data_IF_245426099612
#
_entry.id   IF_245426099612
#
_cell.length_a   1.000
_cell.length_b   1.000
_cell.length_c   1.000
_cell.angle_alpha   90.00
_cell.angle_beta   90.00
_cell.angle_gamma   90.00
#
_symmetry.space_group_name_H-M   'P 1'
#
loop_
_entity.id
_entity.type
_entity.pdbx_description
1 polymer ?
#
# COMPACT_ATOMS: atom_id res chain seq x y z
N UNK A 1 3.28 -7.25 16.54
CA UNK A 1 3.92 -7.23 15.83
C UNK A 1 5.12 -6.18 16.33
N UNK A 2 6.66 -7.06 15.60
CA UNK A 2 7.58 -5.42 15.71
C UNK A 2 8.09 -5.22 14.36
N UNK A 3 8.77 -4.37 14.37
CA UNK A 3 9.07 -4.05 12.79
C UNK A 3 10.46 -4.14 12.51
N UNK A 4 11.32 -4.84 13.91
CA UNK A 4 12.46 -5.65 13.61
C UNK A 4 12.55 -6.65 13.14
N UNK A 5 11.02 -7.53 12.33
CA UNK A 5 10.80 -9.22 12.13
C UNK A 5 10.48 -9.12 10.90
N UNK A 6 10.42 -9.96 10.14
CA UNK A 6 10.17 -9.62 8.50
C UNK A 6 9.02 -9.62 8.87
N UNK A 7 8.26 -8.89 7.75
CA UNK A 7 6.86 -8.53 7.53
C UNK A 7 6.28 -8.39 6.01
N UNK A 8 5.39 -9.19 5.77
CA UNK A 8 4.97 -9.23 4.40
C UNK A 8 3.96 -7.79 4.27
N UNK A 9 4.45 -6.99 2.94
CA UNK A 9 3.38 -5.92 2.55
C UNK A 9 3.17 -6.00 1.20
N UNK A 10 1.91 -6.70 1.59
CA UNK A 10 1.14 -6.79 0.56
C UNK A 10 0.06 -5.40 -0.24
N UNK A 11 0.39 -5.23 -1.22
CA UNK A 11 0.16 -3.78 -1.92
C UNK A 11 -0.51 -3.87 -3.49
N UNK A 12 -1.74 -3.31 -3.78
CA UNK A 12 -2.71 -2.92 -4.89
C UNK A 12 -3.40 -1.77 -4.80
N UNK A 13 -3.49 -1.19 -6.25
CA UNK A 13 -4.47 -0.27 -6.53
C UNK A 13 -5.71 -0.29 -6.94
N UNK A 14 -6.88 -0.27 -6.97
CA UNK A 14 -8.18 -0.36 -7.18
C UNK A 14 -8.50 0.60 -8.06
N UNK A 15 -8.13 1.77 -7.71
CA UNK A 15 -8.28 2.89 -8.46
C UNK A 15 -6.88 4.01 -9.34
N UNK A 16 -6.80 4.86 -10.14
CA UNK A 16 -6.12 5.69 -10.31
C UNK A 16 -6.90 6.45 -11.52
N UNK A 17 -7.25 7.74 -11.04
CA UNK A 17 -7.65 8.41 -12.06
C UNK A 17 -7.89 10.17 -11.97
N UNK A 18 -8.07 10.85 -12.58
CA UNK A 18 -7.53 12.34 -12.52
C UNK A 18 -6.53 12.94 -11.83
N UNK A 19 -5.42 12.54 -11.72
CA UNK A 19 -4.38 12.80 -11.37
C UNK A 19 -3.79 12.50 -10.03
N UNK A 20 -4.72 11.42 -9.95
CA UNK A 20 -4.72 10.42 -7.71
C UNK A 20 -4.33 9.14 -8.52
N UNK A 21 -3.97 8.25 -7.27
CA UNK A 21 -3.68 7.14 -7.11
C UNK A 21 -4.19 6.14 -5.74
N UNK A 22 -5.57 5.67 -5.54
CA UNK A 22 -5.65 5.18 -4.50
C UNK A 22 -4.87 3.73 -4.33
N UNK A 23 -4.15 3.63 -2.78
CA UNK A 23 -3.12 2.34 -2.70
C UNK A 23 -3.95 1.88 -1.94
N UNK A 24 -4.18 0.61 -1.44
CA UNK A 24 -4.04 -0.50 -0.14
C UNK A 24 -3.63 -1.00 -0.17
N UNK A 25 -3.23 -2.03 0.93
CA UNK A 25 -2.78 -3.05 1.13
C UNK A 25 -2.79 -3.17 2.99
N UNK A 26 -1.84 -4.64 3.44
CA UNK A 26 -1.83 -5.66 4.42
C UNK A 26 -0.96 -5.62 4.62
N UNK A 27 -0.15 -5.80 5.62
CA UNK A 27 1.09 -5.88 6.05
C UNK A 27 0.46 -7.15 6.67
N UNK A 28 1.55 -8.25 6.53
CA UNK A 28 1.63 -9.63 7.59
C UNK A 28 2.48 -9.82 8.55
N UNK A 29 2.21 -10.01 9.30
CA UNK A 29 3.91 -11.30 10.29
C UNK A 29 4.12 -12.75 9.13
N UNK A 30 5.25 -12.56 9.57
CA UNK A 30 5.87 -14.36 9.00
C UNK A 30 4.84 -15.60 9.07
N UNK A 31 4.08 -15.62 10.63
CA UNK A 31 3.58 -16.54 10.68
C UNK A 31 1.76 -16.04 9.89
N UNK A 32 1.43 -15.36 9.70
CA UNK A 32 0.60 -14.67 8.43
C UNK A 32 -0.51 -14.57 9.42
N UNK A 33 -0.33 -13.85 10.56
CA UNK A 33 -1.12 -12.81 11.17
C UNK A 33 -1.51 -11.16 10.40
N UNK A 34 -2.39 -10.91 10.27
CA UNK A 34 -2.75 -9.34 9.94
C UNK A 34 -1.79 -8.63 11.03
N UNK A 35 -1.18 -7.67 10.57
CA UNK A 35 -0.49 -6.52 11.75
C UNK A 35 -1.11 -5.01 11.16
N UNK A 36 -1.05 -5.19 10.13
CA UNK A 36 -2.08 -3.60 9.67
C UNK A 36 -2.71 -3.23 8.33
N UNK A 37 -3.47 -3.35 8.65
CA UNK A 37 -4.49 -2.51 7.19
C UNK A 37 -3.81 -1.15 6.65
N UNK A 38 -3.58 -0.62 5.71
CA UNK A 38 -3.23 0.83 5.00
C UNK A 38 -4.13 1.30 3.59
N UNK A 39 -4.59 2.30 3.77
CA UNK A 39 -5.19 3.23 2.64
C UNK A 39 -4.06 4.35 2.77
N UNK A 40 -3.79 5.10 1.54
CA UNK A 40 -3.45 6.35 1.02
C UNK A 40 -3.42 6.56 -0.56
N UNK A 41 -4.25 8.00 -0.62
CA UNK A 41 -4.20 8.24 -1.77
C UNK A 41 -3.05 9.34 -1.87
N UNK A 42 -2.52 9.54 -3.14
CA UNK A 42 -1.56 10.00 -3.86
C UNK A 42 -1.90 11.23 -5.14
N UNK A 43 -0.79 12.02 -5.27
CA UNK A 43 -1.10 12.39 -6.21
C UNK A 43 0.05 11.68 -7.34
N UNK A 44 -0.91 11.67 -8.74
CA UNK A 44 -0.03 10.66 -9.80
C UNK A 44 -0.04 11.46 -11.12
N UNK A 45 0.52 12.32 -11.65
CA UNK A 45 0.72 13.11 -12.72
C UNK A 45 1.78 12.85 -13.67
N UNK A 46 1.55 12.21 -15.43
CA UNK A 46 2.14 12.37 -16.11
C UNK A 46 2.74 13.68 -16.74
N UNK A 47 4.45 14.59 -16.54
CA UNK A 47 4.80 15.42 -16.92
C UNK A 47 4.22 15.27 -18.38
N UNK A 48 4.25 17.04 -18.73
CA UNK A 48 3.95 17.22 -20.17
C UNK A 48 5.50 17.49 -20.64
N UNK A 49 5.33 17.34 -22.03
CA UNK A 49 6.46 17.58 -22.57
C UNK A 49 6.76 18.45 -22.96
#
# INVERSE_FOLDING_TARGET
>A
FRADEWLLYDQESPSAAAGRGLGQARIWTQDGRLAVTVIQEGVVRVPRA
#
